data_IF_076680888226
#
_entry.id   IF_076680888226
#
_cell.length_a   1.000
_cell.length_b   1.000
_cell.length_c   1.000
_cell.angle_alpha   90.00
_cell.angle_beta   90.00
_cell.angle_gamma   90.00
#
_symmetry.space_group_name_H-M   'P 1'
#
loop_
_entity.id
_entity.type
_entity.pdbx_description
1 polymer ?
#
# COMPACT_ATOMS: atom_id res chain seq x y z
N UNK A 1 11.13 0.65 -8.08
CA UNK A 1 10.43 -1.24 -8.52
C UNK A 1 10.21 -1.78 -6.92
N UNK A 2 9.71 -2.45 -7.16
CA UNK A 2 8.85 -3.09 -5.68
C UNK A 2 8.05 -4.51 -5.89
N UNK A 3 8.42 -4.97 -5.52
CA UNK A 3 7.73 -6.49 -5.04
C UNK A 3 6.26 -7.24 -4.27
N UNK A 4 5.98 -6.18 -3.69
CA UNK A 4 4.53 -6.23 -3.02
C UNK A 4 4.78 -6.89 -1.90
N UNK A 5 6.09 -7.41 -1.48
CA UNK A 5 6.32 -7.97 0.27
C UNK A 5 6.67 -6.85 1.18
N UNK A 6 6.10 -6.86 2.32
CA UNK A 6 6.08 -5.72 3.19
C UNK A 6 6.91 -6.09 3.89
N UNK A 7 7.90 -5.38 4.24
CA UNK A 7 9.39 -5.96 5.14
C UNK A 7 8.95 -5.37 6.26
N UNK A 8 7.93 -4.17 6.36
CA UNK A 8 7.55 -3.91 7.86
C UNK A 8 6.21 -2.85 7.94
N UNK A 9 5.27 -2.44 9.18
CA UNK A 9 4.14 -1.59 9.34
C UNK A 9 5.09 -0.30 10.25
N UNK A 10 5.96 0.70 9.35
CA UNK A 10 5.36 2.12 9.87
C UNK A 10 4.64 2.37 10.59
N UNK A 11 4.55 3.38 11.98
CA UNK A 11 4.04 3.89 12.77
C UNK A 11 4.30 5.57 12.09
N UNK A 12 2.95 6.45 11.31
CA UNK A 12 2.87 7.90 11.50
C UNK A 12 3.31 9.15 12.67
N UNK A 13 4.28 8.91 12.94
CA UNK A 13 4.54 10.09 13.91
C UNK A 13 4.29 11.51 14.00
N UNK A 14 5.01 12.25 12.60
CA UNK A 14 4.38 13.21 12.35
C UNK A 14 3.56 13.55 10.56
N UNK A 15 2.80 14.14 11.06
CA UNK A 15 2.28 14.95 9.47
C UNK A 15 2.52 16.68 9.47
N UNK A 16 3.09 17.20 8.16
CA UNK A 16 2.91 18.76 8.21
C UNK A 16 2.78 18.85 6.91
N UNK A 17 1.83 19.45 6.72
CA UNK A 17 1.53 20.45 4.96
C UNK A 17 2.57 21.60 4.65
N UNK A 18 2.63 21.49 3.73
CA UNK A 18 3.12 22.66 3.04
C UNK A 18 2.69 23.10 1.92
N UNK A 19 1.94 23.63 1.55
CA UNK A 19 1.08 24.57 0.14
C UNK A 19 0.02 22.64 0.22
N UNK A 20 0.21 22.16 -0.90
CA UNK A 20 -0.29 21.02 -1.35
C UNK A 20 0.46 19.92 -1.34
N UNK A 21 1.68 20.07 -0.56
CA UNK A 21 2.50 18.83 -0.14
C UNK A 21 1.73 18.03 1.17
N UNK A 22 2.18 17.21 1.62
CA UNK A 22 2.20 16.48 3.10
C UNK A 22 3.42 15.92 3.35
N UNK A 23 4.10 16.01 3.93
CA UNK A 23 5.47 15.67 4.78
C UNK A 23 4.92 14.58 5.69
N UNK A 24 5.38 13.11 5.69
CA UNK A 24 4.86 12.24 6.57
C UNK A 24 6.71 11.68 6.90
N UNK A 25 5.88 12.04 8.24
CA UNK A 25 7.33 11.17 8.98
C UNK A 25 6.55 9.83 9.95
N UNK A 26 7.89 9.11 9.75
CA UNK A 26 7.39 7.16 9.84
C UNK A 26 8.49 6.96 10.90
N UNK A 27 7.97 6.17 11.70
CA UNK A 27 8.92 5.25 12.67
C UNK A 27 8.97 3.82 11.76
N UNK A 28 9.90 3.34 11.37
CA UNK A 28 9.91 1.67 11.40
C UNK A 28 11.80 0.93 11.57
N UNK A 29 11.59 0.09 11.87
CA UNK A 29 13.28 -0.53 12.28
C UNK A 29 14.11 -0.62 11.28
N UNK A 30 13.66 -0.25 9.81
CA UNK A 30 14.79 0.08 9.10
C UNK A 30 15.13 1.45 8.72
N UNK A 31 15.47 2.48 9.46
CA UNK A 31 15.00 3.93 9.45
C UNK A 31 16.56 4.06 9.60
N UNK A 32 17.20 3.52 10.16
CA UNK A 32 18.73 3.77 10.05
C UNK A 32 19.35 3.41 8.50
N UNK A 33 18.87 2.54 8.00
CA UNK A 33 19.53 1.88 7.53
C UNK A 33 19.25 2.77 5.48
N UNK A 34 18.21 3.78 5.53
CA UNK A 34 18.00 4.87 5.06
C UNK A 34 18.52 5.29 4.31
N UNK A 35 18.19 6.17 2.94
CA UNK A 35 19.59 7.10 2.48
C UNK A 35 18.37 8.10 2.15
N UNK A 36 19.07 9.34 1.64
CA UNK A 36 18.72 10.58 1.38
C UNK A 36 18.11 10.18 -0.31
N UNK A 37 17.04 10.69 -0.64
CA UNK A 37 17.03 10.04 -2.26
C UNK A 37 16.40 8.60 -2.62
N UNK A 38 16.53 8.05 -1.63
CA UNK A 38 15.70 6.74 -1.82
C UNK A 38 14.39 6.48 -2.10
N UNK A 39 14.06 5.50 -2.53
CA UNK A 39 12.22 4.98 -2.81
C UNK A 39 11.97 3.78 -1.97
N UNK A 40 11.29 4.64 -0.96
CA UNK A 40 10.29 3.07 -0.32
C UNK A 40 8.72 3.47 -0.50
N UNK A 41 8.25 2.14 -0.45
CA UNK A 41 6.50 1.62 -1.25
C UNK A 41 6.32 2.54 0.48
N UNK A 42 4.95 2.82 0.18
CA UNK A 42 3.89 3.30 1.48
C UNK A 42 2.69 2.70 1.20
N UNK A 43 2.19 2.28 2.01
CA UNK A 43 0.40 1.27 1.27
C UNK A 43 0.64 1.24 0.07
N UNK A 44 1.84 1.01 -0.94
CA UNK A 44 2.35 0.91 -2.17
C UNK A 44 2.98 1.90 -3.01
N UNK A 45 2.41 3.04 -2.19
CA UNK A 45 3.01 4.19 -2.78
C UNK A 45 4.34 3.99 -3.12
N UNK A 46 5.30 4.44 -3.85
CA UNK A 46 6.16 4.89 -4.18
C UNK A 46 6.64 6.39 -3.50
N UNK A 47 7.70 6.75 -2.82
CA UNK A 47 7.75 7.98 -2.06
C UNK A 47 9.23 8.25 -1.91
N UNK A 48 9.94 9.21 -2.16
CA UNK A 48 11.28 9.46 -2.26
C UNK A 48 11.60 10.25 -0.67
N UNK A 49 12.54 9.29 0.27
CA UNK A 49 12.88 9.63 1.20
C UNK A 49 13.74 10.98 1.25
N UNK A 50 13.09 12.17 2.17
CA UNK A 50 13.75 13.73 2.04
C UNK A 50 14.87 13.75 3.30
N UNK A 51 14.28 13.22 4.30
CA UNK A 51 15.24 13.53 5.47
C UNK A 51 14.84 11.99 6.34
N UNK A 52 16.00 11.59 7.41
CA UNK A 52 15.95 10.24 8.44
C UNK A 52 17.48 10.73 9.46
N UNK A 53 16.78 10.01 10.32
CA UNK A 53 17.37 9.52 11.59
C UNK A 53 17.66 8.14 11.93
N UNK A 54 17.99 7.29 13.19
CA UNK A 54 18.54 6.47 13.37
C UNK A 54 16.50 5.59 13.73
N UNK A 55 15.76 6.39 13.84
CA UNK A 55 14.21 5.61 13.90
C UNK A 55 13.43 6.08 12.95
N UNK A 56 13.31 7.41 12.54
CA UNK A 56 12.44 8.18 11.50
C UNK A 56 12.88 8.22 10.79
N UNK A 57 12.21 8.63 9.37
CA UNK A 57 12.68 9.34 7.95
C UNK A 57 11.03 9.66 7.90
N UNK A 58 11.28 10.86 6.86
CA UNK A 58 10.43 11.46 6.39
C UNK A 58 10.25 11.25 4.76
N UNK A 59 9.01 11.61 4.04
CA UNK A 59 8.87 11.61 2.94
C UNK A 59 7.77 12.90 2.50
N UNK A 60 7.69 13.31 1.27
CA UNK A 60 6.91 13.96 0.67
C UNK A 60 6.17 13.52 -0.33
N UNK A 61 4.54 13.27 -0.18
CA UNK A 61 3.43 12.91 -1.36
C UNK A 61 2.65 14.45 -1.87
N UNK A 62 2.79 14.57 -3.18
CA UNK A 62 2.70 15.60 -4.00
C UNK A 62 0.15 15.45 -4.12
N UNK A 63 0.27 16.82 -4.15
CA UNK A 63 -1.44 16.21 -4.39
C UNK A 63 -2.39 15.48 -4.79
N UNK A 64 -1.23 15.25 -6.49
CA UNK A 64 -1.96 14.21 -7.07
C UNK A 64 -2.06 12.73 -6.53
N UNK A 65 -0.35 12.33 -5.63
CA UNK A 65 -0.46 11.05 -4.89
C UNK A 65 -1.71 11.16 -3.88
N UNK A 66 -2.02 12.00 -3.20
CA UNK A 66 -2.74 12.11 -2.29
C UNK A 66 -4.20 11.93 -2.57
N UNK A 67 -4.86 12.06 -3.69
CA UNK A 67 -5.95 12.13 -4.76
C UNK A 67 -6.44 10.85 -4.98
N UNK A 68 -5.09 10.31 -5.44
CA UNK A 68 -5.02 8.77 -6.16
C UNK A 68 -4.72 7.84 -5.03
N UNK A 69 -4.64 8.05 -3.61
CA UNK A 69 -4.25 7.41 -2.36
C UNK A 69 -4.70 7.40 -1.00
N UNK A 70 -4.44 6.63 -0.30
CA UNK A 70 -5.06 6.78 0.83
C UNK A 70 -3.93 7.39 2.00
N UNK A 71 -3.21 7.70 1.47
CA UNK A 71 -1.98 8.65 2.07
C UNK A 71 -2.66 9.93 2.83
N UNK A 72 -2.94 10.83 2.40
CA UNK A 72 -3.99 11.78 2.58
C UNK A 72 -5.33 11.58 3.56
N UNK A 73 -5.74 10.52 3.58
CA UNK A 73 -6.48 10.48 5.47
C UNK A 73 -5.73 9.71 6.56
N UNK A 74 -4.41 9.37 6.66
CA UNK A 74 -3.60 9.06 7.74
C UNK A 74 -3.50 10.61 8.68
N UNK A 75 -3.54 9.87 9.91
CA UNK A 75 -3.47 10.23 11.10
C UNK A 75 -2.23 9.86 12.03
N UNK A 76 -1.78 10.43 12.93
CA UNK A 76 -0.43 10.02 13.75
C UNK A 76 -0.92 9.20 14.13
N UNK A 77 -0.17 8.00 14.23
CA UNK A 77 -0.47 6.53 15.06
C UNK A 77 -0.89 6.09 14.31
N UNK A 78 -1.16 6.04 12.59
CA UNK A 78 -1.89 4.95 12.06
C UNK A 78 -0.62 3.77 11.01
N UNK A 79 -0.67 2.84 11.01
CA UNK A 79 0.23 2.18 10.40
C UNK A 79 0.06 1.90 9.33
N UNK A 80 1.76 2.01 8.49
CA UNK A 80 1.40 2.30 7.10
C UNK A 80 2.05 0.70 6.85
N UNK A 81 2.09 -0.07 5.78
CA UNK A 81 2.81 -0.93 5.12
C UNK A 81 3.83 -0.29 4.11
N UNK A 82 5.45 -0.31 4.73
CA UNK A 82 6.82 -0.50 4.22
C UNK A 82 7.43 -1.59 3.50
N UNK A 83 7.96 -0.87 2.10
CA UNK A 83 8.40 -1.67 1.42
C UNK A 83 9.73 -1.16 0.86
N UNK A 84 11.08 -1.32 1.23
CA UNK A 84 12.11 -0.26 0.13
C UNK A 84 12.09 -1.08 -1.32
N UNK A 85 13.00 -0.34 -2.00
CA UNK A 85 12.52 -0.62 -3.59
C UNK A 85 13.99 -1.94 -3.70
N UNK A 86 13.39 -3.47 -4.70
CA UNK A 86 14.24 -4.30 -5.34
C UNK A 86 15.95 -3.71 -5.47
N UNK A 87 16.90 -4.48 -4.55
CA UNK A 87 17.92 -4.99 -5.18
C UNK A 87 17.75 -5.49 -6.52
N UNK A 88 18.95 -5.10 -7.46
CA UNK A 88 19.50 -6.44 -9.11
C UNK A 88 19.59 -7.62 -8.54
N UNK A 89 19.50 -8.34 -8.89
CA UNK A 89 19.87 -9.57 -8.81
C UNK A 89 18.77 -10.45 -7.40
N UNK A 90 18.27 -9.48 -6.57
CA UNK A 90 17.01 -9.60 -5.65
C UNK A 90 16.09 -10.93 -5.79
N UNK A 91 15.31 -11.74 -5.36
CA UNK A 91 14.22 -12.37 -5.49
C UNK A 91 12.86 -11.74 -5.75
N UNK A 92 12.20 -11.95 -6.68
CA UNK A 92 10.73 -11.44 -7.03
C UNK A 92 10.19 -12.77 -6.26
N UNK A 93 9.52 -12.06 -4.67
CA UNK A 93 8.70 -13.07 -4.58
C UNK A 93 7.12 -13.01 -3.79
N UNK A 94 7.24 -11.52 -4.89
CA UNK A 94 5.19 -11.14 -5.23
C UNK A 94 5.51 -11.27 -6.67
N UNK A 95 5.20 -9.59 -7.30
CA UNK A 95 4.85 -9.90 -8.71
C UNK A 95 5.59 -8.09 -8.93
N UNK A 96 5.97 -7.98 -10.06
CA UNK A 96 6.20 -6.44 -10.42
C UNK A 96 5.57 -5.08 -9.96
N UNK A 97 5.85 -4.13 -9.00
CA UNK A 97 4.70 -3.21 -8.75
C UNK A 97 5.62 -1.71 -8.56
N UNK A 98 5.61 -1.33 -9.12
CA UNK A 98 5.74 0.37 -9.96
C UNK A 98 5.75 1.20 -8.73
N UNK A 99 4.63 0.90 -7.70
CA UNK A 99 4.32 2.07 -6.54
C UNK A 99 3.44 3.49 -7.24
N UNK A 100 2.64 3.18 -8.09
CA UNK A 100 2.03 4.21 -8.93
C UNK A 100 0.30 3.98 -8.93
N UNK A 101 0.09 3.99 -7.68
CA UNK A 101 -1.26 3.49 -7.51
C UNK A 101 -2.21 3.79 -8.11
N UNK A 102 -2.83 3.06 -8.92
CA UNK A 102 -4.36 3.23 -10.03
C UNK A 102 -5.38 4.61 -9.35
N UNK A 103 -5.74 3.87 -8.65
CA UNK A 103 -6.66 4.45 -6.79
C UNK A 103 -7.15 3.64 -5.79
N UNK A 104 -8.36 4.44 -4.91
CA UNK A 104 -8.37 3.73 -4.20
C UNK A 104 -10.21 2.96 -4.09
N UNK A 105 -10.29 1.87 -3.40
CA UNK A 105 -10.92 1.08 -2.62
C UNK A 105 -11.87 1.32 -1.70
N UNK A 106 -12.99 0.81 -1.35
CA UNK A 106 -13.72 0.66 -0.08
C UNK A 106 -13.73 -0.90 0.05
N UNK A 107 -13.50 -1.52 1.55
CA UNK A 107 -13.64 -2.85 2.01
C UNK A 107 -14.75 -2.95 2.09
N UNK A 108 -15.70 -3.93 1.34
CA UNK A 108 -17.24 -4.27 1.76
C UNK A 108 -17.63 -5.74 2.62
N UNK A 109 -16.41 -6.17 2.32
CA UNK A 109 -16.53 -7.58 3.12
C UNK A 109 -15.32 -7.86 4.09
N UNK A 110 -15.54 -8.30 5.41
CA UNK A 110 -14.20 -9.28 5.77
C UNK A 110 -14.41 -10.67 6.52
N UNK A 111 -14.31 -11.51 5.98
CA UNK A 111 -14.91 -12.67 6.67
C UNK A 111 -13.55 -13.74 6.97
N UNK A 112 -13.62 -13.98 8.50
CA UNK A 112 -12.69 -14.78 8.75
C UNK A 112 -13.21 -16.63 8.48
N UNK A 113 -12.90 -17.10 7.53
CA UNK A 113 -12.57 -18.70 6.56
C UNK A 113 -11.65 -19.62 7.20
N UNK A 114 -12.09 -20.48 8.07
CA UNK A 114 -10.89 -21.40 8.75
C UNK A 114 -9.14 -21.29 8.83
N UNK A 115 -8.48 -20.04 9.48
CA UNK A 115 -7.51 -19.84 9.54
C UNK A 115 -6.79 -18.70 8.62
N UNK A 116 -7.96 -18.56 7.77
CA UNK A 116 -7.58 -16.99 6.41
C UNK A 116 -8.80 -16.09 6.87
N UNK A 117 -8.36 -14.81 6.31
CA UNK A 117 -9.36 -13.92 5.93
C UNK A 117 -9.44 -13.78 4.19
N UNK A 118 -10.83 -13.14 4.38
CA UNK A 118 -11.28 -12.89 2.85
C UNK A 118 -11.66 -11.47 3.13
N UNK A 119 -11.35 -10.72 2.20
CA UNK A 119 -11.61 -9.09 1.78
C UNK A 119 -11.98 -9.22 0.72
N UNK A 120 -13.05 -8.14 0.35
CA UNK A 120 -13.88 -7.79 -0.33
C UNK A 120 -14.11 -6.25 -0.51
N UNK A 121 -13.47 -5.83 -1.67
CA UNK A 121 -13.23 -4.46 -2.25
C UNK A 121 -13.90 -3.87 -3.40
N UNK A 122 -14.71 -2.69 -3.23
CA UNK A 122 -15.29 -2.09 -4.42
C UNK A 122 -14.09 -0.64 -4.67
N UNK A 123 -14.37 -0.23 -6.15
CA UNK A 123 -13.73 0.39 -6.88
C UNK A 123 -14.52 0.87 -7.74
N UNK A 124 -14.18 2.18 -7.85
CA UNK A 124 -14.96 2.95 -9.33
C UNK A 124 -14.23 2.90 -10.23
N UNK A 125 -15.12 2.54 -11.46
CA UNK A 125 -15.00 2.05 -12.90
C UNK A 125 -15.78 2.85 -13.92
N UNK A 126 -15.23 3.13 -15.07
CA UNK A 126 -16.13 3.30 -16.01
C UNK A 126 -15.84 3.10 -17.53
N UNK A 127 -16.56 3.24 -18.47
CA UNK A 127 -15.46 2.87 -19.75
C UNK A 127 -14.33 3.56 -20.09
N UNK A 128 -14.28 4.24 -19.75
CA UNK A 128 -12.90 5.03 -20.27
C UNK A 128 -11.98 4.16 -19.38
N UNK A 129 -11.91 3.89 -17.96
CA UNK A 129 -10.79 3.76 -17.24
C UNK A 129 -11.04 2.26 -17.44
N UNK A 130 -11.89 1.33 -17.97
CA UNK A 130 -11.29 0.21 -18.30
C UNK A 130 -10.75 -0.07 -19.40
N UNK A 131 -10.96 0.94 -20.45
CA UNK A 131 -9.95 0.86 -21.68
C UNK A 131 -8.11 1.17 -21.53
N UNK A 132 -7.97 2.61 -20.35
CA UNK A 132 -6.72 2.52 -19.92
C UNK A 132 -6.36 1.35 -19.38
N UNK A 133 -6.87 0.50 -18.87
CA UNK A 133 -6.75 -1.32 -18.74
C UNK A 133 -6.65 -1.23 -16.91
N UNK A 134 -7.55 -0.39 -16.26
CA UNK A 134 -8.10 -0.02 -14.37
C UNK A 134 -9.06 -0.95 -14.38
N UNK A 135 -8.76 -2.26 -14.31
CA UNK A 135 -9.33 -3.54 -14.63
C UNK A 135 -8.72 -4.27 -13.35
N UNK A 136 -9.65 -5.76 -12.84
CA UNK A 136 -8.80 -6.53 -11.88
C UNK A 136 -9.04 -8.21 -13.51
N UNK A 137 -8.64 -8.94 -12.87
CA UNK A 137 -7.94 -10.24 -13.88
C UNK A 137 -8.09 -11.22 -12.43
N UNK A 138 -9.30 -12.32 -12.83
CA UNK A 138 -9.05 -13.58 -12.37
C UNK A 138 -8.12 -14.14 -12.41
N UNK A 139 -7.43 -14.68 -10.66
CA UNK A 139 -5.71 -15.33 -10.98
C UNK A 139 -5.04 -14.36 -10.59
N UNK A 140 -5.48 -12.82 -11.35
CA UNK A 140 -4.13 -12.17 -11.21
C UNK A 140 -3.82 -11.69 -10.08
N UNK A 141 -2.83 -10.79 -10.33
CA UNK A 141 -1.71 -10.38 -9.27
C UNK A 141 -2.29 -8.79 -8.97
N UNK A 142 -2.53 -8.19 -7.45
CA UNK A 142 -2.95 -6.98 -7.30
C UNK A 142 -2.40 -6.94 -6.24
N UNK A 143 -1.84 -5.60 -6.35
CA UNK A 143 -1.44 -4.82 -4.19
C UNK A 143 -2.39 -3.81 -4.44
N UNK A 144 -2.58 -4.29 -3.02
CA UNK A 144 -3.64 -3.68 -1.88
C UNK A 144 -2.41 -3.09 -0.85
N UNK A 145 -2.59 -1.90 -1.13
CA UNK A 145 -1.76 -1.33 0.50
C UNK A 145 -0.32 -1.87 0.19
N UNK A 146 -0.02 -1.79 -0.59
CA UNK A 146 1.86 -2.54 -1.02
C UNK A 146 1.51 -3.86 -0.79
N UNK A 147 0.51 -4.88 -0.27
CA UNK A 147 0.41 -6.26 -0.24
C UNK A 147 0.29 -6.93 -1.87
N UNK A 148 1.00 -7.78 -2.30
CA UNK A 148 1.16 -8.32 -3.56
C UNK A 148 -0.02 -9.65 -3.18
N UNK A 149 -1.30 -9.66 -3.87
CA UNK A 149 -1.92 -10.47 -3.79
C UNK A 149 -2.57 -11.34 -4.75
N UNK A 150 -3.45 -12.54 -4.44
CA UNK A 150 -4.21 -12.80 -6.18
C UNK A 150 -5.50 -12.49 -6.32
N UNK A 151 -6.22 -11.96 -7.27
CA UNK A 151 -7.58 -11.56 -7.13
C UNK A 151 -8.29 -12.90 -7.06
N UNK A 152 -9.46 -13.29 -6.30
CA UNK A 152 -10.41 -13.87 -6.83
C UNK A 152 -11.30 -13.41 -6.61
N UNK A 153 -12.81 -13.83 -7.71
CA UNK A 153 -14.14 -13.20 -7.44
C UNK A 153 -13.86 -11.74 -8.20
N UNK A 154 -13.37 -11.88 -9.43
CA UNK A 154 -12.74 -10.67 -9.80
C UNK A 154 -14.63 -9.73 -10.91
N UNK A 155 -14.93 -8.75 -10.55
CA UNK A 155 -16.14 -8.12 -11.13
C UNK A 155 -15.83 -6.87 -11.45
N UNK A 156 -16.62 -6.39 -12.15
CA UNK A 156 -16.86 -5.06 -13.03
C UNK A 156 -16.43 -3.82 -12.28
N UNK A 157 -16.80 -3.90 -10.76
CA UNK A 157 -16.56 -3.01 -9.80
C UNK A 157 -15.85 -3.32 -8.44
N UNK A 158 -15.74 -4.53 -8.07
CA UNK A 158 -14.78 -5.06 -7.14
C UNK A 158 -13.92 -6.17 -7.64
N UNK A 159 -13.77 -6.82 -6.23
CA UNK A 159 -12.70 -8.41 -6.07
C UNK A 159 -12.64 -8.88 -5.04
N UNK A 160 -12.17 -9.69 -4.81
CA UNK A 160 -11.93 -10.26 -3.74
C UNK A 160 -10.29 -10.15 -3.55
N UNK A 161 -9.51 -11.21 -2.57
CA UNK A 161 -8.29 -11.44 -1.80
C UNK A 161 -8.86 -12.19 -0.37
N UNK A 162 -7.82 -13.65 -0.57
CA UNK A 162 -7.31 -14.32 0.45
C UNK A 162 -6.43 -14.07 1.02
N UNK A 163 -6.28 -13.46 2.26
CA UNK A 163 -5.18 -13.35 3.38
C UNK A 163 -4.81 -14.35 4.37
N UNK A 164 -3.59 -14.51 4.00
CA UNK A 164 -3.05 -16.04 5.33
C UNK A 164 -3.17 -15.24 6.31
N UNK A 165 -2.57 -16.18 8.17
CA UNK A 165 -2.47 -15.52 9.06
C UNK A 165 -1.37 -14.60 9.13
N UNK A 166 -0.09 -15.30 8.64
CA UNK A 166 1.42 -14.47 8.16
C UNK A 166 0.74 -12.80 7.69
N UNK A 167 0.30 -12.96 6.75
CA UNK A 167 -0.02 -11.51 6.15
C UNK A 167 -0.54 -10.45 6.60
N UNK A 168 -2.12 -11.23 7.60
CA UNK A 168 -3.15 -10.29 8.21
C UNK A 168 -2.55 -9.78 9.65
N UNK A 169 -1.11 -10.43 10.42
CA UNK A 169 -0.82 -10.05 11.64
C UNK A 169 0.45 -8.87 11.17
N UNK A 170 1.39 -9.14 10.08
CA UNK A 170 2.46 -8.55 9.75
C UNK A 170 2.15 -7.30 8.64
N UNK A 171 0.71 -7.19 8.17
CA UNK A 171 0.75 -6.05 7.23
C UNK A 171 -0.84 -5.32 8.20
N UNK A 172 -1.11 -4.00 7.69
CA UNK A 172 -1.98 -3.34 8.26
C UNK A 172 -3.50 -3.91 7.97
N UNK A 173 -3.78 -4.90 7.22
CA UNK A 173 -4.66 -5.66 6.80
C UNK A 173 -5.00 -6.16 8.14
N UNK A 174 -4.88 -6.25 9.30
CA UNK A 174 -5.47 -6.32 10.56
C UNK A 174 -6.17 -5.31 10.99
N UNK A 175 -6.20 -4.03 10.41
CA UNK A 175 -6.73 -3.05 10.92
C UNK A 175 -7.83 -2.38 9.70
N UNK A 176 -7.78 -3.25 8.56
CA UNK A 176 -9.55 -3.05 7.52
C UNK A 176 -10.46 -3.29 8.22
N UNK A 177 -11.17 -3.03 7.68
CA UNK A 177 -12.76 -3.21 8.30
C UNK A 177 -13.41 -2.58 6.90
N UNK A 178 -14.81 -3.29 7.19
CA UNK A 178 -16.11 -2.74 6.25
C UNK A 178 -15.77 -1.21 6.78
N UNK A 179 -15.68 -0.27 5.30
CA UNK A 179 -15.70 1.04 4.93
C UNK A 179 -14.68 1.47 4.99
N UNK A 180 -13.36 0.70 5.44
CA UNK A 180 -12.51 1.35 5.12
C UNK A 180 -11.80 1.72 3.97
#
# INVERSE_FOLDING_TARGET
MFSGIVEACGEVVALRREGENLHLTLSCPFASELKIDQSVAHNGVCLTVVAHNEHTYTVTAIQETLDRSNLGKLSVGDLVNLERSMLLGGRLDGHIVQGHVDMTAICTSVEEADGSWLYRFEHQTDAELARKGYITVEKGSITVNGVSLTVCNSEKTSFGVAIIPYTHEHTNFKHIQVGT
#
